data_IF_786897561727
#
_entry.id   IF_786897561727
#
_cell.length_a   1.000
_cell.length_b   1.000
_cell.length_c   1.000
_cell.angle_alpha   90.00
_cell.angle_beta   90.00
_cell.angle_gamma   90.00
#
_symmetry.space_group_name_H-M   'P 1'
#
loop_
_entity.id
_entity.type
_entity.pdbx_description
1 polymer ?
#
# COMPACT_ATOMS: atom_id res chain seq x y z
N UNK A 1 3.44 45.71 15.34
CA UNK A 1 4.46 44.68 15.39
C UNK A 1 3.77 43.66 16.34
N UNK A 2 2.92 42.52 15.77
CA UNK A 2 2.17 41.71 17.07
C UNK A 2 2.72 40.67 16.42
N UNK A 3 3.83 39.70 17.18
CA UNK A 3 4.35 38.48 17.03
C UNK A 3 3.77 37.17 16.83
N UNK A 4 4.27 36.14 16.12
CA UNK A 4 3.93 34.91 16.19
C UNK A 4 4.03 34.03 17.34
N UNK A 5 2.25 33.83 17.26
CA UNK A 5 2.17 32.59 18.70
C UNK A 5 2.42 31.11 17.63
N UNK A 6 3.59 30.93 17.95
CA UNK A 6 4.28 29.11 17.37
C UNK A 6 3.12 28.26 18.39
N UNK A 7 2.11 27.85 17.65
CA UNK A 7 1.40 26.96 18.47
C UNK A 7 2.15 25.27 17.77
N UNK A 8 2.70 25.30 18.33
CA UNK A 8 3.65 23.95 18.91
C UNK A 8 3.31 22.85 19.78
N UNK A 9 1.57 22.41 19.47
CA UNK A 9 1.17 21.71 20.03
C UNK A 9 2.23 20.27 20.80
N UNK A 10 2.96 20.72 21.66
CA UNK A 10 3.58 19.29 21.90
C UNK A 10 2.90 18.26 22.20
N UNK A 11 3.87 16.81 21.77
CA UNK A 11 2.99 15.67 21.78
C UNK A 11 2.81 15.41 23.17
N UNK A 12 1.06 14.43 23.20
CA UNK A 12 0.34 14.46 24.52
C UNK A 12 1.54 13.66 25.10
N UNK A 13 2.45 13.70 25.94
CA UNK A 13 3.05 13.00 27.35
C UNK A 13 2.58 12.50 27.57
N UNK A 14 3.05 10.86 27.72
CA UNK A 14 2.81 10.11 29.38
C UNK A 14 3.23 10.63 30.64
N UNK A 15 1.82 11.08 31.27
CA UNK A 15 1.88 11.17 32.39
C UNK A 15 2.87 10.39 33.34
N UNK A 16 3.45 10.93 34.50
CA UNK A 16 4.36 10.02 35.36
C UNK A 16 3.65 9.15 36.20
N UNK A 17 2.07 9.49 36.26
CA UNK A 17 1.16 8.51 37.16
C UNK A 17 0.67 7.95 36.12
N UNK A 18 0.77 7.49 34.86
CA UNK A 18 0.14 6.65 33.84
C UNK A 18 1.18 5.62 33.34
N UNK A 19 2.62 5.68 33.53
CA UNK A 19 3.12 5.00 33.53
C UNK A 19 3.22 3.55 34.54
N UNK A 20 2.25 3.70 35.24
CA UNK A 20 2.20 2.46 36.21
C UNK A 20 1.15 1.63 36.16
N UNK A 21 0.63 1.96 35.25
CA UNK A 21 -0.81 0.41 34.85
C UNK A 21 -0.08 -0.56 33.86
N UNK A 22 -0.07 -1.52 35.22
CA UNK A 22 0.39 -2.91 34.42
C UNK A 22 -0.85 -3.70 34.24
N UNK A 23 -0.07 -4.01 32.99
CA UNK A 23 -1.14 -4.63 32.15
C UNK A 23 -1.12 -6.10 32.47
N UNK A 24 -1.92 -7.08 32.90
CA UNK A 24 -2.12 -8.04 33.54
C UNK A 24 -1.80 -9.64 32.96
N UNK A 25 -0.50 -9.51 32.59
CA UNK A 25 -0.37 -10.67 31.18
C UNK A 25 -0.57 -11.92 31.81
N UNK A 26 -1.03 -12.35 32.90
CA UNK A 26 -0.94 -13.59 34.25
C UNK A 26 -1.86 -13.88 34.10
N UNK A 27 -3.30 -13.78 33.41
CA UNK A 27 -4.11 -14.47 32.91
C UNK A 27 -4.89 -14.54 31.77
N UNK A 28 -4.99 -15.26 31.09
CA UNK A 28 -5.17 -15.64 29.47
C UNK A 28 -4.20 -15.22 28.82
N UNK A 29 -3.80 -15.59 27.49
CA UNK A 29 -3.79 -14.89 26.23
C UNK A 29 -5.62 -14.36 26.00
N UNK A 30 -5.79 -13.59 26.04
CA UNK A 30 -6.84 -13.20 25.34
C UNK A 30 -6.63 -13.42 23.95
N UNK A 31 -7.04 -14.51 23.63
CA UNK A 31 -7.38 -15.08 22.34
C UNK A 31 -8.42 -14.30 21.49
N UNK A 32 -7.36 -13.43 20.71
CA UNK A 32 -7.88 -12.50 19.71
C UNK A 32 -8.92 -13.85 19.01
N UNK A 33 -9.83 -13.67 19.25
CA UNK A 33 -11.28 -14.52 18.20
C UNK A 33 -10.81 -14.19 17.04
N UNK A 34 -9.82 -15.10 16.38
CA UNK A 34 -9.89 -15.87 15.07
C UNK A 34 -11.00 -16.53 15.19
N UNK A 35 -11.83 -16.18 14.96
CA UNK A 35 -13.42 -16.76 15.16
C UNK A 35 -13.27 -17.28 13.25
N UNK A 36 -13.15 -18.12 13.49
CA UNK A 36 -13.35 -19.38 12.13
C UNK A 36 -13.87 -18.76 10.83
N UNK A 37 -14.12 -17.09 11.01
CA UNK A 37 -14.58 -16.93 9.84
C UNK A 37 -12.98 -16.50 8.97
N UNK A 38 -12.47 -17.62 8.20
CA UNK A 38 -12.02 -17.31 6.98
C UNK A 38 -13.04 -16.50 6.44
N UNK A 39 -12.80 -15.24 6.43
CA UNK A 39 -13.80 -14.22 5.55
C UNK A 39 -12.59 -14.89 4.37
N UNK A 40 -13.90 -15.32 3.49
CA UNK A 40 -13.56 -16.01 2.17
C UNK A 40 -13.71 -14.96 1.18
N UNK A 41 -12.83 -13.63 0.85
CA UNK A 41 -12.97 -12.93 -0.16
C UNK A 41 -12.71 -13.67 -1.06
N UNK A 42 -14.71 -13.39 -2.06
CA UNK A 42 -14.64 -13.87 -2.99
C UNK A 42 -14.11 -12.88 -4.14
N UNK A 43 -12.80 -13.16 -4.99
CA UNK A 43 -12.06 -12.29 -5.92
C UNK A 43 -13.07 -12.43 -7.33
N UNK A 44 -13.69 -11.39 -6.99
CA UNK A 44 -14.40 -11.26 -8.59
C UNK A 44 -13.68 -10.55 -9.55
N UNK A 45 -13.65 -10.57 -10.62
CA UNK A 45 -12.83 -9.72 -11.88
C UNK A 45 -14.13 -9.18 -12.43
N UNK A 46 -13.30 -8.28 -12.19
CA UNK A 46 -14.65 -7.32 -13.29
C UNK A 46 -14.13 -6.72 -14.12
N UNK A 47 -12.52 -6.58 -14.99
CA UNK A 47 -12.17 -6.86 -16.39
C UNK A 47 -12.93 -6.69 -17.11
N UNK A 48 -12.72 -5.44 -17.98
CA UNK A 48 -13.24 -5.80 -19.97
C UNK A 48 -12.23 -6.10 -20.58
N UNK A 49 -11.16 -5.54 -20.23
CA UNK A 49 -9.92 -6.60 -21.00
C UNK A 49 -8.05 -6.98 -20.44
N UNK A 50 -7.57 -7.77 -20.83
CA UNK A 50 -6.16 -8.34 -20.24
C UNK A 50 -5.36 -7.77 -21.14
N UNK A 51 -3.83 -7.86 -21.02
CA UNK A 51 -2.99 -7.91 -21.91
C UNK A 51 -2.01 -8.16 -20.50
N UNK A 52 -1.14 -9.69 -21.46
CA UNK A 52 -0.70 -10.92 -20.89
C UNK A 52 1.03 -11.09 -21.01
N UNK A 53 1.68 -9.95 -22.58
CA UNK A 53 3.23 -9.40 -22.84
C UNK A 53 4.01 -9.62 -21.20
N UNK A 54 3.56 -9.00 -20.72
CA UNK A 54 4.98 -8.85 -19.71
C UNK A 54 4.64 -10.35 -18.75
N UNK A 55 5.82 -10.74 -18.63
CA UNK A 55 6.25 -11.39 -18.04
C UNK A 55 6.78 -11.60 -16.82
N UNK A 56 6.76 -10.25 -16.27
CA UNK A 56 7.37 -10.22 -15.23
C UNK A 56 6.07 -8.95 -15.15
N UNK A 57 6.94 -7.94 -13.31
CA UNK A 57 6.33 -6.82 -12.86
C UNK A 57 5.87 -5.35 -13.78
N UNK A 58 4.78 -4.88 -14.15
CA UNK A 58 4.38 -4.06 -14.58
C UNK A 58 4.38 -2.50 -13.74
N UNK A 59 4.97 -1.42 -14.00
CA UNK A 59 5.84 -0.51 -13.16
C UNK A 59 5.21 0.82 -13.35
N UNK A 60 5.03 1.02 -14.79
CA UNK A 60 4.71 2.18 -15.44
C UNK A 60 3.88 2.31 -16.43
N UNK A 61 2.56 2.55 -16.43
CA UNK A 61 1.35 2.87 -17.45
C UNK A 61 1.50 4.47 -17.64
N UNK A 62 1.02 4.94 -18.97
CA UNK A 62 0.81 5.77 -19.27
C UNK A 62 0.30 5.98 -20.39
N UNK A 63 -0.85 7.09 -20.62
CA UNK A 63 -1.82 7.12 -21.63
C UNK A 63 -1.66 8.09 -22.75
N UNK A 64 -2.09 8.32 -23.98
CA UNK A 64 -1.25 9.44 -25.11
C UNK A 64 -2.61 10.62 -24.73
N UNK A 65 -2.20 11.92 -25.00
CA UNK A 65 -2.94 12.60 -24.37
C UNK A 65 -4.12 13.06 -25.51
N UNK A 66 -3.88 12.79 -26.20
CA UNK A 66 -5.25 13.17 -27.43
C UNK A 66 -5.74 11.91 -27.59
N UNK A 67 -5.12 10.83 -27.45
CA UNK A 67 -5.85 9.41 -28.13
C UNK A 67 -5.67 8.84 -26.74
N UNK A 68 -7.22 8.40 -26.43
CA UNK A 68 -6.60 7.91 -25.14
C UNK A 68 -6.96 5.93 -24.97
N UNK A 69 -7.71 5.98 -26.17
CA UNK A 69 -6.92 4.15 -26.38
C UNK A 69 -5.72 4.11 -27.12
N UNK A 70 -4.99 5.04 -26.78
CA UNK A 70 -3.43 4.30 -26.65
C UNK A 70 -3.01 4.68 -25.45
N UNK A 71 -2.69 3.29 -24.68
CA UNK A 71 -1.59 2.73 -23.73
C UNK A 71 -0.47 2.54 -23.53
N UNK A 72 0.68 2.71 -23.38
CA UNK A 72 2.52 2.61 -22.85
C UNK A 72 2.28 1.71 -21.44
N UNK A 73 2.63 0.84 -21.69
CA UNK A 73 3.02 0.15 -20.14
C UNK A 73 4.46 -0.38 -20.06
N UNK A 74 5.14 -0.15 -19.34
CA UNK A 74 6.62 -0.59 -18.83
C UNK A 74 6.88 -1.74 -17.89
N UNK A 75 7.57 -2.73 -18.15
CA UNK A 75 7.72 -4.14 -16.98
C UNK A 75 9.08 -4.06 -17.19
N UNK A 76 9.45 -5.31 -15.73
CA UNK A 76 10.58 -4.97 -15.28
C UNK A 76 11.56 -6.60 -16.48
N UNK A 77 10.84 -6.69 -17.17
CA UNK A 77 11.19 -8.04 -18.20
C UNK A 77 12.58 -7.96 -19.04
N UNK A 78 13.65 -7.59 -18.38
CA UNK A 78 15.41 -7.37 -18.63
C UNK A 78 15.75 -8.64 -18.42
N UNK A 79 16.36 -8.98 -19.67
CA UNK A 79 17.02 -10.51 -19.66
C UNK A 79 18.18 -11.07 -18.81
N UNK A 80 18.78 -9.62 -17.86
CA UNK A 80 19.49 -9.90 -16.83
C UNK A 80 19.04 -9.00 -15.81
N UNK A 81 19.54 -8.88 -14.48
CA UNK A 81 19.50 -8.28 -12.82
C UNK A 81 20.02 -6.45 -13.23
N UNK A 82 20.73 -6.25 -14.41
CA UNK A 82 21.09 -4.93 -14.88
C UNK A 82 20.17 -4.68 -15.86
N UNK A 83 19.15 -5.03 -16.63
CA UNK A 83 19.10 -5.03 -17.95
C UNK A 83 17.61 -4.28 -17.85
N UNK A 84 17.30 -3.36 -18.99
CA UNK A 84 16.28 -2.39 -19.23
C UNK A 84 15.01 -3.27 -19.43
N UNK A 85 13.97 -2.73 -18.46
CA UNK A 85 12.50 -3.30 -18.36
C UNK A 85 12.04 -2.77 -20.14
N UNK A 86 11.02 -3.67 -20.28
CA UNK A 86 10.78 -3.37 -21.77
C UNK A 86 9.51 -2.95 -21.65
N UNK A 87 9.01 -2.20 -23.08
CA UNK A 87 7.52 -1.38 -22.78
C UNK A 87 7.08 -1.38 -24.11
N UNK A 88 5.80 -1.65 -24.03
CA UNK A 88 4.59 -2.18 -25.19
C UNK A 88 3.50 -0.49 -24.92
N UNK A 89 3.12 -0.82 -26.26
CA UNK A 89 2.15 -0.08 -26.82
C UNK A 89 0.47 -0.52 -27.21
N UNK A 90 -0.11 -0.47 -26.63
CA UNK A 90 -1.57 -0.93 -26.75
C UNK A 90 -2.63 0.25 -27.67
#
# INVERSE_FOLDING_TARGET
>A
MSGHNDDHEEPEMLGADEVGEEVNIDNDDVAMDSDDDNEEITLHNDSVAYFDAHKDSVFTIAQHPIHPTIIATGGSEGDSDDAPGKGYLL
#
